data_IF_485921697933
#
_entry.id   IF_485921697933
#
_cell.length_a   1.000
_cell.length_b   1.000
_cell.length_c   1.000
_cell.angle_alpha   90.00
_cell.angle_beta   90.00
_cell.angle_gamma   90.00
#
_symmetry.space_group_name_H-M   'P 1'
#
loop_
_entity.id
_entity.type
_entity.pdbx_description
1 polymer ?
#
# COMPACT_ATOMS: atom_id res chain seq x y z
N UNK A 1 -2.05 5.71 14.27
CA UNK A 1 -2.50 4.27 14.02
C UNK A 1 -3.74 5.10 12.30
N UNK A 2 -4.11 4.00 11.69
CA UNK A 2 -5.42 4.04 10.83
C UNK A 2 -5.95 2.91 10.58
N UNK A 3 -7.08 3.11 9.91
CA UNK A 3 -8.08 1.50 9.48
C UNK A 3 -7.95 1.57 8.15
N UNK A 4 -7.20 0.39 7.87
CA UNK A 4 -6.84 -0.24 5.92
C UNK A 4 -8.33 -1.23 5.86
N UNK A 5 -8.22 -0.91 4.81
CA UNK A 5 -9.13 -2.07 4.37
C UNK A 5 -9.25 -3.76 4.48
N UNK A 6 -7.86 -4.13 4.27
CA UNK A 6 -7.58 -5.40 5.05
C UNK A 6 -8.36 -5.64 7.10
N UNK A 7 -8.41 -4.73 7.66
CA UNK A 7 -8.80 -4.55 9.04
C UNK A 7 -9.87 -4.86 9.18
N UNK A 8 -10.71 -4.64 8.09
CA UNK A 8 -12.25 -4.99 8.26
C UNK A 8 -13.06 -6.16 7.39
N UNK A 9 -12.11 -7.46 7.25
CA UNK A 9 -11.78 -8.41 7.04
C UNK A 9 -12.29 -9.59 8.13
N UNK A 10 -11.56 -9.06 9.42
CA UNK A 10 -11.25 -9.77 10.67
C UNK A 10 -12.42 -9.53 11.15
N UNK A 11 -12.60 -7.84 10.99
CA UNK A 11 -14.31 -7.11 11.10
C UNK A 11 -15.63 -7.90 11.09
N UNK A 12 -15.47 -8.21 9.71
CA UNK A 12 -16.81 -8.85 9.14
C UNK A 12 -16.57 -10.26 9.10
N UNK A 13 -15.44 -10.87 9.54
CA UNK A 13 -15.82 -12.30 9.87
C UNK A 13 -16.61 -13.14 10.72
N UNK A 14 -18.00 -13.46 10.37
CA UNK A 14 -19.02 -13.86 11.25
C UNK A 14 -18.40 -14.92 11.88
N UNK A 15 -17.18 -16.02 11.68
CA UNK A 15 -16.63 -17.10 12.83
C UNK A 15 -15.45 -16.73 14.01
N UNK A 16 -15.12 -15.06 13.93
CA UNK A 16 -14.80 -14.61 15.07
C UNK A 16 -15.17 -14.93 16.30
N UNK A 17 -14.70 -16.05 17.04
CA UNK A 17 -14.68 -16.10 18.33
C UNK A 17 -14.40 -14.90 18.97
N UNK A 18 -15.28 -14.42 20.44
CA UNK A 18 -15.37 -13.09 21.44
C UNK A 18 -14.09 -13.19 22.02
N UNK A 19 -13.19 -12.23 21.61
CA UNK A 19 -11.84 -12.15 22.32
C UNK A 19 -11.12 -11.21 21.71
N UNK A 20 -10.25 -10.86 21.67
CA UNK A 20 -9.29 -9.39 21.59
C UNK A 20 -8.72 -9.63 19.89
N UNK A 21 -9.63 -8.83 18.95
CA UNK A 21 -9.25 -8.94 17.41
C UNK A 21 -8.00 -7.98 17.70
N UNK A 22 -6.99 -8.66 17.17
CA UNK A 22 -6.04 -7.90 16.62
C UNK A 22 -6.13 -7.12 15.85
N UNK A 23 -6.17 -6.18 15.64
CA UNK A 23 -6.72 -4.78 14.96
C UNK A 23 -5.63 -4.01 14.04
N UNK A 24 -4.92 -3.39 12.71
CA UNK A 24 -4.53 -2.61 12.78
C UNK A 24 -3.07 -2.95 12.24
N UNK A 25 -2.48 -2.45 11.50
CA UNK A 25 -1.17 -3.03 11.07
C UNK A 25 0.26 -1.56 10.44
N UNK A 26 -0.81 -0.63 10.44
CA UNK A 26 -0.03 0.72 10.21
C UNK A 26 -0.02 2.09 11.05
N UNK A 27 0.97 2.18 12.12
CA UNK A 27 1.36 2.56 13.01
C UNK A 27 2.80 4.00 12.90
N UNK A 28 2.11 5.22 13.11
CA UNK A 28 3.69 6.11 13.80
C UNK A 28 3.39 6.31 15.35
N UNK A 29 4.96 6.47 15.86
CA UNK A 29 4.75 6.38 17.38
C UNK A 29 6.00 7.03 17.46
N UNK A 30 5.92 7.36 19.37
CA UNK A 30 7.35 7.32 20.01
C UNK A 30 8.07 6.23 20.56
N UNK A 31 8.81 5.72 20.82
CA UNK A 31 9.93 4.40 21.28
C UNK A 31 9.47 5.08 22.60
N UNK A 32 9.39 4.25 23.21
CA UNK A 32 8.85 4.32 24.79
C UNK A 32 10.13 3.42 25.42
N UNK A 33 10.31 2.01 25.17
CA UNK A 33 11.14 1.17 25.51
C UNK A 33 11.89 0.42 24.45
N UNK A 34 13.44 0.25 24.65
CA UNK A 34 13.91 -1.01 23.70
C UNK A 34 14.62 -1.90 24.64
N UNK A 35 14.52 -3.08 23.72
CA UNK A 35 15.13 -4.13 24.68
C UNK A 35 16.67 -4.07 24.51
N UNK A 36 18.11 -4.81 25.04
CA UNK A 36 19.21 -4.63 25.32
C UNK A 36 19.60 -4.78 23.79
N UNK A 37 19.49 -5.33 22.85
CA UNK A 37 19.57 -6.35 21.63
C UNK A 37 19.45 -4.28 20.38
N UNK A 38 18.65 -3.19 20.83
CA UNK A 38 18.28 -2.67 19.79
C UNK A 38 18.97 -1.41 20.04
N UNK A 39 19.87 -1.31 18.63
CA UNK A 39 20.94 -0.16 19.04
C UNK A 39 20.44 1.02 17.84
N UNK A 40 19.73 1.11 16.76
CA UNK A 40 19.04 1.60 15.47
C UNK A 40 18.30 2.93 16.42
N UNK A 41 17.60 2.62 17.33
CA UNK A 41 16.93 3.88 17.74
C UNK A 41 16.33 3.35 19.62
N UNK A 42 15.98 4.67 20.27
CA UNK A 42 16.20 4.47 21.48
C UNK A 42 15.10 5.54 21.98
N UNK A 43 14.54 5.15 23.55
CA UNK A 43 13.44 6.08 24.25
C UNK A 43 13.50 7.50 23.51
N UNK A 44 12.41 8.14 23.27
CA UNK A 44 11.74 9.56 22.77
C UNK A 44 11.97 9.19 21.06
N UNK A 45 12.52 8.48 20.11
CA UNK A 45 13.07 8.64 18.71
C UNK A 45 11.44 8.43 18.38
N UNK A 46 11.26 9.22 17.39
CA UNK A 46 9.54 9.54 16.86
C UNK A 46 10.19 8.56 15.54
N UNK A 47 9.27 7.78 15.22
CA UNK A 47 9.27 6.16 14.34
C UNK A 47 8.19 5.65 13.42
N UNK A 48 8.73 5.57 12.47
CA UNK A 48 7.32 4.39 11.37
C UNK A 48 7.28 3.39 11.93
N UNK A 49 6.52 2.68 12.30
CA UNK A 49 6.46 1.08 12.37
C UNK A 49 5.57 0.83 11.31
N UNK A 50 6.00 0.30 10.75
CA UNK A 50 5.17 -0.64 8.86
C UNK A 50 5.07 -1.65 8.93
N UNK A 51 3.88 -1.73 8.05
CA UNK A 51 3.16 -3.06 8.31
C UNK A 51 3.97 -4.44 7.84
N UNK A 52 4.67 -4.01 7.23
CA UNK A 52 5.67 -5.45 7.30
C UNK A 52 7.26 -5.36 7.96
N UNK A 53 7.57 -6.31 8.29
CA UNK A 53 8.98 -6.43 8.61
C UNK A 53 9.29 -7.76 8.73
N UNK A 54 11.25 -7.85 8.79
CA UNK A 54 11.65 -8.48 8.66
C UNK A 54 12.78 -8.77 9.64
N UNK A 55 13.96 -9.91 9.83
CA UNK A 55 14.80 -10.20 10.69
C UNK A 55 15.66 -9.34 10.47
N UNK A 56 16.38 -8.88 9.36
CA UNK A 56 17.41 -8.52 9.38
C UNK A 56 18.59 -9.21 9.00
N UNK A 57 18.55 -10.83 8.59
CA UNK A 57 19.52 -11.76 8.94
C UNK A 57 19.59 -12.83 8.32
N UNK A 58 18.65 -12.79 7.61
CA UNK A 58 18.06 -13.83 6.22
C UNK A 58 18.18 -13.64 5.34
N UNK A 59 18.66 -14.68 3.89
CA UNK A 59 18.45 -14.13 2.33
C UNK A 59 17.63 -13.36 2.16
N UNK A 60 16.41 -14.00 2.22
CA UNK A 60 15.15 -12.60 1.80
C UNK A 60 15.79 -11.16 2.22
N UNK A 61 15.69 -11.05 3.62
CA UNK A 61 15.77 -9.89 3.78
C UNK A 61 17.07 -8.80 2.94
N UNK A 62 18.04 -9.51 3.21
CA UNK A 62 19.52 -9.45 2.59
C UNK A 62 18.95 -8.91 0.94
N UNK A 63 18.12 -9.77 0.18
CA UNK A 63 17.54 -9.24 -1.20
C UNK A 63 16.90 -8.37 -1.34
N UNK A 64 16.18 -7.72 0.10
CA UNK A 64 15.23 -6.51 -0.26
C UNK A 64 13.77 -7.08 -0.32
N UNK A 65 13.55 -8.65 0.35
CA UNK A 65 11.74 -9.06 0.37
C UNK A 65 12.15 -9.43 1.79
N UNK A 66 11.35 -8.32 2.52
CA UNK A 66 11.16 -8.37 4.34
C UNK A 66 10.20 -9.27 4.30
N UNK A 67 9.24 -8.29 3.36
CA UNK A 67 7.96 -9.10 3.54
C UNK A 67 7.68 -10.33 3.47
N UNK A 68 8.24 -11.39 2.73
CA UNK A 68 8.71 -12.46 2.72
C UNK A 68 10.04 -13.19 3.77
N UNK A 69 9.95 -12.83 4.70
CA UNK A 69 11.46 -13.05 5.15
C UNK A 69 11.21 -14.57 6.21
N UNK A 70 12.16 -15.09 5.72
CA UNK A 70 12.62 -16.41 5.85
C UNK A 70 12.40 -16.87 7.50
N UNK A 71 12.68 -16.13 8.31
CA UNK A 71 12.20 -16.12 9.56
C UNK A 71 10.35 -16.31 10.10
N UNK A 72 10.45 -15.61 9.24
CA UNK A 72 8.36 -15.76 8.98
C UNK A 72 8.32 -14.93 10.29
N UNK A 73 8.67 -13.96 10.64
CA UNK A 73 8.03 -12.84 11.91
C UNK A 73 7.10 -12.64 11.13
N UNK A 74 6.44 -12.74 9.78
CA UNK A 74 4.68 -12.69 9.55
C UNK A 74 4.02 -11.45 10.23
N UNK A 75 2.81 -11.47 10.09
CA UNK A 75 1.56 -10.62 10.29
C UNK A 75 1.92 -10.86 11.78
N UNK A 76 2.58 -12.11 12.58
CA UNK A 76 2.00 -12.40 14.03
C UNK A 76 2.90 -11.19 15.14
N UNK A 77 4.04 -10.69 14.39
CA UNK A 77 5.08 -9.51 15.24
C UNK A 77 4.05 -8.52 15.93
N UNK A 78 3.08 -8.01 15.13
CA UNK A 78 1.77 -7.35 15.97
C UNK A 78 1.12 -8.63 17.22
N UNK A 79 1.47 -8.56 18.49
CA UNK A 79 1.20 -9.65 19.40
C UNK A 79 0.03 -8.91 19.48
N UNK A 80 -0.91 -7.76 19.50
CA UNK A 80 -2.11 -7.23 19.80
C UNK A 80 -2.37 -6.15 18.80
N UNK A 81 -2.17 -6.30 17.26
CA UNK A 81 -2.59 -5.08 16.36
C UNK A 81 -1.87 -3.65 16.84
N UNK A 82 -1.79 -3.26 16.32
CA UNK A 82 -1.53 -1.15 16.39
C UNK A 82 -2.81 -0.48 16.65
N UNK A 83 -4.09 -0.88 16.74
CA UNK A 83 -5.18 -0.08 17.50
C UNK A 83 -4.97 -0.40 18.73
N UNK A 84 -3.91 0.14 19.42
CA UNK A 84 -3.43 0.31 20.72
C UNK A 84 -2.49 1.81 21.12
N UNK A 85 -2.82 1.57 22.41
CA UNK A 85 -1.94 3.05 22.87
C UNK A 85 -0.13 2.57 23.03
N UNK A 86 -0.25 1.51 23.36
CA UNK A 86 1.57 0.65 23.45
C UNK A 86 1.02 -0.39 22.26
N UNK A 87 2.33 -0.09 21.22
CA UNK A 87 2.67 -1.41 20.13
C UNK A 87 3.98 -2.20 20.71
N UNK A 88 4.21 -3.51 20.99
CA UNK A 88 4.96 -4.03 21.27
C UNK A 88 5.74 -4.24 19.59
N UNK A 89 6.71 -4.00 18.99
CA UNK A 89 7.58 -3.82 17.75
C UNK A 89 8.74 -5.05 17.75
N UNK A 90 8.86 -6.04 16.99
CA UNK A 90 9.78 -6.58 16.67
C UNK A 90 10.86 -6.37 15.64
N UNK A 91 12.20 -6.85 16.08
CA UNK A 91 13.28 -6.62 14.86
C UNK A 91 13.68 -5.21 14.72
N UNK A 92 13.13 -4.52 15.26
CA UNK A 92 13.23 -2.90 15.07
C UNK A 92 14.47 -2.44 14.88
N UNK A 93 15.55 -2.92 14.31
CA UNK A 93 16.76 -2.26 14.19
C UNK A 93 16.94 -2.70 12.63
N UNK A 94 16.40 -3.20 11.89
CA UNK A 94 15.80 -3.39 10.66
C UNK A 94 14.82 -3.02 10.33
N UNK A 95 13.33 -2.89 11.18
CA UNK A 95 12.44 -2.02 9.96
C UNK A 95 11.49 -1.13 10.64
N UNK A 96 11.79 -0.84 11.87
CA UNK A 96 11.58 0.79 12.55
C UNK A 96 12.30 1.88 11.28
N UNK A 97 11.66 2.93 11.01
CA UNK A 97 12.09 4.03 10.31
C UNK A 97 12.31 4.82 10.88
N UNK A 98 13.36 5.60 11.52
CA UNK A 98 13.31 7.22 12.07
C UNK A 98 12.55 8.17 11.78
N UNK A 99 12.05 8.81 12.30
CA UNK A 99 11.55 10.17 11.61
C UNK A 99 12.17 11.41 12.29
N UNK A 100 12.49 12.53 11.26
CA UNK A 100 13.72 13.59 11.94
C UNK A 100 12.99 14.53 13.07
N UNK A 101 13.11 14.94 13.81
CA UNK A 101 12.53 15.85 14.82
C UNK A 101 11.55 14.73 16.26
N UNK A 102 10.55 15.73 16.25
CA UNK A 102 9.34 15.01 17.30
C UNK A 102 7.98 15.32 16.53
N UNK A 103 7.20 14.65 16.68
CA UNK A 103 5.73 15.04 16.31
C UNK A 103 4.88 16.42 16.22
N UNK A 104 4.89 17.14 17.13
CA UNK A 104 5.13 18.56 17.66
C UNK A 104 5.78 19.72 16.43
N UNK A 105 6.66 19.17 15.36
CA UNK A 105 7.68 19.97 14.61
C UNK A 105 6.62 19.70 13.11
N UNK A 106 5.61 19.08 13.09
CA UNK A 106 4.70 19.02 11.89
C UNK A 106 3.20 18.86 11.97
N UNK A 107 3.00 19.42 11.21
CA UNK A 107 1.51 19.27 11.14
C UNK A 107 0.62 18.70 11.29
N UNK A 108 -0.53 18.68 11.66
CA UNK A 108 -1.66 17.13 11.75
C UNK A 108 -1.82 16.93 9.82
N UNK A 109 -2.02 17.14 9.12
CA UNK A 109 -1.78 16.55 7.66
C UNK A 109 -0.63 16.12 7.34
N UNK A 110 0.50 17.06 7.88
CA UNK A 110 2.23 16.15 7.72
C UNK A 110 2.18 14.75 8.34
N UNK A 111 1.57 14.60 9.85
CA UNK A 111 1.92 13.67 10.22
C UNK A 111 0.64 12.31 10.09
N UNK A 112 -0.76 12.61 9.29
CA UNK A 112 -1.18 12.38 8.26
C UNK A 112 -0.55 11.54 6.92
N UNK A 113 0.22 12.54 6.62
CA UNK A 113 0.85 11.42 5.17
C UNK A 113 2.05 10.77 5.64
N UNK A 114 2.92 11.05 6.88
CA UNK A 114 3.76 10.30 7.36
C UNK A 114 3.44 9.07 7.82
N UNK A 115 2.03 8.67 8.75
CA UNK A 115 1.52 7.80 8.71
C UNK A 115 1.29 6.58 7.12
N UNK A 116 0.91 7.21 6.24
CA UNK A 116 0.41 6.29 5.03
C UNK A 116 1.57 5.92 4.44
N UNK A 117 2.96 6.29 5.07
CA UNK A 117 4.05 5.36 5.13
C UNK A 117 4.48 4.15 5.62
N UNK A 118 3.58 3.86 6.25
CA UNK A 118 3.81 2.63 7.38
C UNK A 118 3.03 1.49 6.38
N UNK A 119 2.24 1.61 5.22
CA UNK A 119 1.50 0.85 4.16
C UNK A 119 1.18 1.48 2.83
N UNK A 120 0.29 2.37 2.98
CA UNK A 120 -0.50 2.21 1.54
C UNK A 120 0.75 2.96 0.52
N UNK A 121 1.26 3.95 0.85
CA UNK A 121 2.34 4.58 0.19
C UNK A 121 3.15 3.44 -0.91
N UNK A 122 4.05 3.04 0.46
CA UNK A 122 4.83 1.95 -0.31
C UNK A 122 3.92 1.12 -0.51
N UNK A 123 2.71 0.85 -0.71
CA UNK A 123 1.88 -0.48 -1.33
C UNK A 123 1.80 0.12 -2.75
N UNK A 124 1.23 1.30 -2.88
CA UNK A 124 1.34 1.97 -4.10
C UNK A 124 2.28 2.04 -5.01
N UNK A 125 3.43 2.73 -4.37
CA UNK A 125 4.64 2.66 -4.68
C UNK A 125 5.77 1.16 -5.55
N UNK A 126 5.35 0.49 -4.41
CA UNK A 126 5.65 -1.40 -4.89
C UNK A 126 5.44 -1.45 -6.55
N UNK A 127 3.77 -1.38 -6.75
CA UNK A 127 2.72 -1.61 -7.72
C UNK A 127 3.24 -1.19 -8.67
N UNK A 128 3.94 0.54 -8.67
CA UNK A 128 4.38 0.61 -9.91
C UNK A 128 5.66 0.71 -10.10
N UNK A 129 6.48 -0.34 -9.32
CA UNK A 129 7.44 -0.44 -9.26
C UNK A 129 7.83 -2.22 -10.05
N UNK A 130 6.82 -2.84 -9.39
CA UNK A 130 6.79 -4.38 -9.57
C UNK A 130 6.38 -3.95 -11.43
N UNK A 131 5.57 -3.04 -11.62
CA UNK A 131 4.46 -2.93 -13.38
C UNK A 131 6.00 -2.25 -14.10
N UNK A 132 7.35 -1.80 -13.71
CA UNK A 132 8.27 -1.55 -14.18
C UNK A 132 7.69 0.12 -15.05
N UNK A 133 7.25 0.60 -14.25
CA UNK A 133 6.76 2.11 -14.57
C UNK A 133 7.80 3.30 -14.71
N UNK A 134 7.89 3.05 -15.96
CA UNK A 134 9.12 4.54 -16.41
C UNK A 134 8.76 5.51 -17.07
N UNK A 135 10.04 6.85 -16.91
CA UNK A 135 8.89 7.94 -17.60
C UNK A 135 8.68 8.08 -19.07
N UNK A 136 7.19 8.47 -19.31
CA UNK A 136 6.78 8.75 -20.65
C UNK A 136 5.77 7.28 -20.92
N UNK A 137 5.61 6.55 -19.83
CA UNK A 137 4.27 5.42 -20.24
C UNK A 137 3.03 5.82 -19.59
N UNK A 138 2.31 4.97 -20.11
CA UNK A 138 0.75 5.66 -20.18
C UNK A 138 0.52 4.55 -18.72
N UNK A 139 -0.18 4.65 -17.65
CA UNK A 139 -0.72 3.81 -16.41
C UNK A 139 -1.96 4.10 -16.31
N UNK A 140 -2.67 2.88 -15.69
CA UNK A 140 -4.08 2.80 -15.27
C UNK A 140 -3.59 1.95 -13.95
N UNK A 141 -4.32 3.41 -13.07
CA UNK A 141 -4.94 2.35 -11.99
C UNK A 141 -6.31 1.98 -11.60
N UNK A 142 -6.36 1.11 -10.81
CA UNK A 142 -7.49 0.00 -10.82
C UNK A 142 -8.08 0.27 -9.48
N UNK A 143 -8.88 0.84 -9.13
CA UNK A 143 -9.09 1.15 -7.56
C UNK A 143 -9.14 2.08 -6.88
N UNK A 144 -9.95 2.72 -6.25
CA UNK A 144 -9.57 4.49 -6.32
C UNK A 144 -9.35 4.70 -4.24
N UNK A 145 -9.07 3.39 -3.50
CA UNK A 145 -9.19 3.37 -1.99
C UNK A 145 -7.61 4.07 -1.85
N UNK A 146 -7.18 4.14 -0.46
CA UNK A 146 -5.67 4.59 -0.14
C UNK A 146 -4.52 4.30 -0.92
N UNK A 147 -4.39 3.18 -1.10
CA UNK A 147 -3.28 2.19 -2.32
C UNK A 147 -3.38 2.68 -3.23
N UNK A 148 -4.61 2.51 -3.86
CA UNK A 148 -4.68 3.36 -5.53
C UNK A 148 -4.56 5.05 -5.85
N UNK A 149 -4.95 5.49 -4.47
CA UNK A 149 -4.77 7.08 -4.69
C UNK A 149 -3.08 7.27 -4.32
N UNK A 150 -2.17 6.63 -3.57
CA UNK A 150 -0.88 6.32 -3.73
C UNK A 150 0.08 5.71 -4.74
N UNK A 151 -1.23 4.80 -5.15
CA UNK A 151 -0.54 4.25 -6.92
C UNK A 151 -0.78 5.43 -7.72
N UNK A 152 -1.48 6.11 -7.69
CA UNK A 152 -1.73 7.91 -8.72
C UNK A 152 0.06 8.45 -8.27
N UNK A 153 -0.31 8.28 -6.93
CA UNK A 153 1.27 9.68 -6.69
C UNK A 153 2.56 8.59 -7.13
N UNK A 154 2.68 7.51 -6.91
CA UNK A 154 3.63 6.73 -7.12
C UNK A 154 3.76 6.66 -8.74
N UNK A 155 2.90 6.46 -9.43
CA UNK A 155 2.89 6.24 -10.87
C UNK A 155 3.68 8.01 -11.67
N UNK A 156 3.38 9.07 -10.92
CA UNK A 156 3.50 9.95 -11.56
C UNK A 156 5.10 10.80 -11.01
N UNK A 157 5.80 9.76 -9.35
CA UNK A 157 6.81 10.08 -9.56
C UNK A 157 8.02 9.02 -10.24
N UNK A 158 7.44 8.42 -10.45
CA UNK A 158 7.58 7.23 -11.71
C UNK A 158 8.15 7.95 -13.10
N UNK A 159 7.37 8.99 -13.29
CA UNK A 159 7.30 9.68 -14.44
C UNK A 159 6.48 9.54 -15.28
N UNK A 160 5.76 8.86 -14.96
CA UNK A 160 4.27 8.42 -15.92
C UNK A 160 3.87 9.72 -17.07
N UNK A 161 3.48 9.87 -18.07
CA UNK A 161 3.40 10.87 -18.90
C UNK A 161 1.67 10.71 -19.10
N UNK A 162 0.92 9.64 -18.81
CA UNK A 162 -0.34 9.82 -18.60
C UNK A 162 -1.08 8.79 -17.58
N UNK A 163 -1.79 9.24 -16.78
CA UNK A 163 -2.55 8.15 -15.53
C UNK A 163 -3.99 8.54 -15.41
N UNK A 164 -4.48 6.91 -15.57
CA UNK A 164 -5.98 7.23 -15.83
C UNK A 164 -6.21 6.71 -14.54
N UNK A 165 -6.96 7.16 -14.07
CA UNK A 165 -7.81 6.48 -12.24
C UNK A 165 -9.04 5.76 -12.88
N UNK A 166 -9.48 4.05 -12.20
CA UNK A 166 -10.57 3.77 -12.77
C UNK A 166 -11.45 4.35 -11.23
N UNK A 167 -12.43 4.96 -11.15
CA UNK A 167 -12.79 5.05 -10.14
C UNK A 167 -14.60 6.19 -10.34
N UNK A 168 -15.45 5.59 -9.11
CA UNK A 168 -16.60 6.06 -9.20
C UNK A 168 -17.30 6.84 -8.36
N UNK A 169 -16.25 7.22 -7.47
CA UNK A 169 -16.77 8.17 -6.66
C UNK A 169 -16.16 9.68 -6.62
N UNK A 170 -16.64 10.55 -7.03
CA UNK A 170 -16.45 11.93 -7.66
C UNK A 170 -15.22 12.73 -6.67
N UNK A 171 -15.76 12.67 -4.92
CA UNK A 171 -14.33 12.70 -4.50
C UNK A 171 -13.33 12.07 -4.38
N UNK A 172 -12.69 11.35 -4.77
CA UNK A 172 -11.45 10.05 -4.94
C UNK A 172 -11.19 10.66 -6.20
N UNK A 173 -11.98 11.02 -7.27
CA UNK A 173 -11.58 11.10 -8.57
C UNK A 173 -11.05 12.87 -8.65
N UNK A 174 -11.30 13.50 -7.99
CA UNK A 174 -10.91 15.17 -7.41
C UNK A 174 -9.68 14.80 -7.02
N UNK A 175 -9.47 14.25 -5.92
CA UNK A 175 -8.30 13.82 -5.36
C UNK A 175 -7.05 13.48 -6.33
N UNK A 176 -7.66 11.98 -6.67
CA UNK A 176 -6.68 12.24 -7.42
C UNK A 176 -6.17 12.66 -8.60
N UNK A 177 -7.11 13.50 -9.22
CA UNK A 177 -6.84 14.50 -10.14
C UNK A 177 -5.49 15.73 -9.51
N UNK A 178 -5.83 16.07 -8.18
CA UNK A 178 -5.41 16.61 -7.43
C UNK A 178 -4.05 16.09 -7.24
N UNK A 179 -3.61 14.89 -7.25
CA UNK A 179 -2.31 13.87 -6.85
C UNK A 179 -1.63 13.39 -8.43
N UNK A 180 -2.39 13.88 -9.70
CA UNK A 180 -1.44 13.70 -10.55
C UNK A 180 -2.02 13.11 -11.70
N UNK A 181 -3.35 12.07 -11.40
CA UNK A 181 -4.14 11.41 -12.48
C UNK A 181 -4.23 12.50 -13.87
N UNK A 182 -4.24 12.26 -14.71
CA UNK A 182 -4.32 12.91 -15.99
C UNK A 182 -6.05 12.39 -16.53
N UNK A 183 -6.70 11.65 -15.84
CA UNK A 183 -8.20 11.35 -16.19
C UNK A 183 -8.66 10.25 -15.37
N UNK A 184 -9.87 10.35 -15.48
CA UNK A 184 -10.89 9.45 -14.60
C UNK A 184 -11.41 8.76 -15.14
N UNK A 185 -11.83 7.47 -15.18
CA UNK A 185 -13.32 6.64 -15.85
C UNK A 185 -13.89 5.92 -14.59
N UNK A 186 -15.43 6.05 -15.00
CA UNK A 186 -16.25 5.83 -13.82
C UNK A 186 -16.69 4.39 -14.48
N UNK A 187 -16.83 4.07 -15.58
CA UNK A 187 -17.43 2.76 -15.87
C UNK A 187 -16.36 1.78 -15.59
N UNK A 188 -17.10 0.20 -15.86
CA UNK A 188 -16.39 -1.02 -15.11
C UNK A 188 -16.33 -1.90 -16.57
N UNK A 189 -15.44 -2.96 -16.21
CA UNK A 189 -16.28 -4.23 -17.49
C UNK A 189 -15.18 -3.60 -18.74
N UNK A 190 -16.00 -4.16 -19.84
CA UNK A 190 -15.63 -3.61 -21.26
C UNK A 190 -15.84 -2.75 -21.40
N UNK A 191 -16.78 -1.96 -21.14
CA UNK A 191 -17.05 -0.16 -21.41
C UNK A 191 -15.61 0.30 -20.66
N UNK A 192 -15.30 -0.02 -19.31
CA UNK A 192 -14.67 0.29 -18.75
C UNK A 192 -13.02 0.68 -19.51
N UNK A 193 -12.92 -0.62 -19.76
CA UNK A 193 -11.81 -0.75 -20.43
C UNK A 193 -11.70 -0.30 -22.17
N UNK A 194 -12.57 -0.03 -22.55
CA UNK A 194 -13.20 0.67 -24.27
C UNK A 194 -12.53 1.99 -24.29
N UNK A 195 -13.68 2.72 -22.85
CA UNK A 195 -13.03 4.10 -22.83
C UNK A 195 -11.57 4.32 -22.22
N UNK A 196 -11.21 3.38 -21.23
CA UNK A 196 -9.63 4.18 -21.18
C UNK A 196 -8.61 3.73 -22.20
N UNK A 197 -8.99 2.83 -23.19
CA UNK A 197 -8.28 2.52 -24.20
C UNK A 197 -8.25 3.82 -25.19
N UNK A 198 -9.53 4.44 -25.59
CA UNK A 198 -9.75 5.56 -26.32
C UNK A 198 -9.00 6.75 -26.20
N UNK A 199 -9.02 7.04 -24.26
CA UNK A 199 -8.65 8.31 -23.69
C UNK A 199 -6.94 7.89 -23.63
N UNK A 200 -6.21 6.68 -23.97
CA UNK A 200 -5.04 6.75 -23.79
C UNK A 200 -4.55 6.78 -25.43
N UNK A 201 -5.70 6.34 -26.72
CA UNK A 201 -5.33 6.22 -28.12
C UNK A 201 -4.49 5.34 -28.28
N UNK A 202 -4.82 3.59 -27.50
CA UNK A 202 -4.62 2.25 -27.17
C UNK A 202 -4.59 1.80 -25.93
N UNK A 203 -3.79 0.86 -25.72
CA UNK A 203 -3.32 0.07 -24.33
C UNK A 203 -2.55 0.41 -23.58
N UNK A 204 -2.56 0.90 -22.08
CA UNK A 204 -1.60 0.94 -21.70
C UNK A 204 0.01 0.46 -21.53
N UNK A 205 0.70 0.68 -20.78
CA UNK A 205 2.38 0.49 -21.11
C UNK A 205 1.89 -0.07 -19.75
N UNK A 206 1.21 0.32 -18.34
CA UNK A 206 1.16 -0.42 -17.16
C UNK A 206 -0.30 -0.49 -16.32
N UNK A 207 -0.73 -1.66 -16.20
CA UNK A 207 -1.60 -1.33 -15.37
C UNK A 207 -1.61 -2.01 -13.95
N UNK A 208 -1.40 -0.94 -12.73
CA UNK A 208 -1.57 -0.93 -11.39
C UNK A 208 -3.21 -1.53 -10.78
N UNK A 209 -3.11 -2.54 -9.92
CA UNK A 209 -4.20 -3.29 -9.34
C UNK A 209 -3.77 -3.59 -7.95
N UNK A 210 -5.46 -2.85 -7.45
CA UNK A 210 -5.44 -2.22 -5.93
C UNK A 210 -6.57 -2.52 -5.46
N UNK A 211 -7.19 -3.11 -5.99
CA UNK A 211 -8.39 -3.67 -5.50
C UNK A 211 -8.48 -5.88 -4.41
N UNK A 212 -7.81 -6.48 -5.63
CA UNK A 212 -8.10 -7.69 -4.99
C UNK A 212 -9.06 -8.74 -6.05
N UNK A 213 -9.75 -8.44 -6.84
CA UNK A 213 -11.15 -8.81 -7.50
C UNK A 213 -10.75 -9.67 -8.69
N UNK A 214 -11.12 -10.74 -8.80
CA UNK A 214 -11.35 -11.27 -10.47
C UNK A 214 -11.65 -9.95 -11.48
N UNK A 215 -12.92 -9.18 -11.24
CA UNK A 215 -12.95 -8.18 -12.51
C UNK A 215 -12.12 -7.26 -12.16
N UNK A 216 -11.63 -6.67 -11.12
CA UNK A 216 -10.51 -6.03 -10.97
C UNK A 216 -9.49 -5.63 -11.99
N UNK A 217 -8.49 -7.25 -11.66
CA UNK A 217 -7.67 -8.17 -12.22
C UNK A 217 -8.06 -8.06 -14.10
N UNK A 218 -8.86 -8.85 -14.75
CA UNK A 218 -9.42 -8.92 -15.85
C UNK A 218 -9.35 -7.79 -15.85
N UNK A 219 -10.20 -6.41 -15.80
CA UNK A 219 -9.54 -5.01 -15.80
C UNK A 219 -8.27 -4.66 -16.73
N UNK A 220 -7.45 -4.57 -15.38
CA UNK A 220 -6.38 -4.75 -15.41
C UNK A 220 -5.44 -5.15 -16.67
N UNK A 221 -5.96 -6.32 -16.64
CA UNK A 221 -5.11 -6.90 -18.11
C UNK A 221 -5.81 -6.65 -19.22
N UNK A 222 -7.16 -6.04 -19.20
CA UNK A 222 -8.24 -6.13 -20.30
C UNK A 222 -7.68 -4.27 -21.23
N UNK A 223 -6.56 -3.47 -19.99
CA UNK A 223 -6.57 -1.96 -20.08
C UNK A 223 -4.71 -2.38 -20.84
N UNK A 224 -4.36 -3.39 -20.99
CA UNK A 224 -2.78 -3.26 -21.36
C UNK A 224 -2.73 -3.34 -23.17
N UNK A 225 -1.94 -2.63 -23.13
CA UNK A 225 -1.17 -3.56 -24.48
C UNK A 225 -0.43 -4.51 -24.62
N UNK A 226 -0.46 -5.27 -25.94
CA UNK A 226 0.57 -6.54 -26.21
C UNK A 226 2.17 -6.19 -25.48
N UNK A 227 2.42 -7.03 -24.28
CA UNK A 227 3.65 -6.34 -24.29
C UNK A 227 3.34 -5.40 -22.57
N UNK A 228 2.17 -4.67 -22.38
CA UNK A 228 2.19 -3.95 -21.28
C UNK A 228 2.68 -4.95 -19.89
N UNK A 229 2.76 -4.23 -18.50
CA UNK A 229 2.94 -5.15 -17.18
C UNK A 229 1.99 -4.34 -16.01
N UNK A 230 1.68 -5.76 -15.54
CA UNK A 230 0.78 -5.53 -14.33
C UNK A 230 1.32 -5.46 -12.95
N UNK A 231 1.69 -4.56 -11.86
CA UNK A 231 1.42 -4.27 -10.06
C UNK A 231 0.41 -4.97 -9.84
N UNK A 232 0.03 -5.95 -9.39
CA UNK A 232 -0.67 -6.66 -8.50
C UNK A 232 -0.77 -6.22 -7.21
N UNK A 233 -1.54 -5.56 -6.40
CA UNK A 233 -1.39 -5.13 -5.12
C UNK A 233 -2.74 -5.81 -3.82
N UNK A 234 -3.76 -5.66 -4.86
CA UNK A 234 -4.91 -5.70 -4.11
C UNK A 234 -5.22 -7.46 -3.60
N UNK A 235 -5.39 -7.05 -2.86
CA UNK A 235 -5.56 -8.71 -1.73
C UNK A 235 -6.24 -9.64 -1.81
N UNK A 236 -6.53 -10.76 -2.52
CA UNK A 236 -6.97 -11.55 -3.24
C UNK A 236 -8.16 -12.09 -2.50
N UNK A 237 -9.54 -11.89 -2.68
CA UNK A 237 -10.48 -12.05 -1.92
C UNK A 237 -11.45 -13.44 -2.25
N UNK A 238 -11.17 -14.09 -2.81
CA UNK A 238 -12.25 -15.45 -3.42
C UNK A 238 -11.36 -16.32 -2.66
N UNK A 239 -12.34 -17.46 -2.30
CA UNK A 239 -12.21 -18.25 -1.58
C UNK A 239 -11.31 -19.31 -2.66
N UNK A 240 -9.83 -19.89 -1.93
CA UNK A 240 -9.28 -20.97 -2.52
C UNK A 240 -9.38 -21.07 -4.38
N UNK A 241 -9.01 -20.42 -4.57
CA UNK A 241 -8.53 -20.74 -6.51
C UNK A 241 -6.40 -20.51 -5.91
N UNK A 242 -5.70 -21.83 -5.77
CA UNK A 242 -4.50 -21.58 -5.79
C UNK A 242 -4.46 -22.13 -7.65
#
# INVERSE_FOLDING_TARGET
TCVCGSDLWTYRNPNIKEGRLNSGHEAIGIVEETGDAITTVKPGDFVIAPFTHGCGECDACYAGFDGTCDRHLGNSNWSHGVQAEYIRFHCANWSLIKIPGQPSDYTEAMLKSLLSLADVMPTGYHAARVAHVKPGDKVVVIGDGAVGQCAVIAAKMCGASQIVLMSRYKDRQEMALASGATAVVEERGEEGIAKVREILGGGADAALECVGTEAAIDQALGVLHNGGRMGFVGVPHYNNRA
#
